data_IF_030827257785
#
_entry.id   IF_030827257785
#
_cell.length_a   1.000
_cell.length_b   1.000
_cell.length_c   1.000
_cell.angle_alpha   90.00
_cell.angle_beta   90.00
_cell.angle_gamma   90.00
#
_symmetry.space_group_name_H-M   'P 1'
#
loop_
_entity.id
_entity.type
_entity.pdbx_description
1 polymer ?
#
# COMPACT_ATOMS: atom_id res chain seq x y z
N UNK A 1 11.45 9.11 1.22
CA UNK A 1 10.28 10.01 1.98
C UNK A 1 10.60 9.45 3.10
N UNK A 2 10.14 10.37 4.14
CA UNK A 2 10.56 10.48 6.11
C UNK A 2 9.22 10.91 6.44
N UNK A 3 8.89 9.87 7.39
CA UNK A 3 7.27 9.88 8.28
C UNK A 3 7.86 10.89 8.92
N UNK A 4 6.36 11.56 9.74
CA UNK A 4 6.76 12.77 11.18
C UNK A 4 6.23 11.53 12.07
N UNK A 5 7.12 12.15 13.08
CA UNK A 5 7.45 11.19 14.33
C UNK A 5 6.04 10.68 14.95
N UNK A 6 5.28 11.67 14.80
CA UNK A 6 3.51 10.92 15.23
C UNK A 6 3.04 10.14 14.47
N UNK A 7 2.99 9.66 13.13
CA UNK A 7 2.76 9.14 12.37
C UNK A 7 3.51 7.39 12.50
N UNK A 8 4.95 7.71 13.03
CA UNK A 8 5.81 6.56 13.01
C UNK A 8 5.31 5.74 14.96
N UNK A 9 4.89 6.52 15.51
CA UNK A 9 4.67 6.31 17.09
C UNK A 9 3.16 5.25 17.24
N UNK A 10 2.10 6.10 15.94
CA UNK A 10 0.93 4.51 16.05
C UNK A 10 1.35 3.48 15.22
N UNK A 11 2.38 3.64 13.92
CA UNK A 11 2.51 2.13 13.47
C UNK A 11 3.57 1.57 14.44
N UNK A 12 4.35 2.06 15.16
CA UNK A 12 4.77 1.50 15.53
C UNK A 12 4.55 0.68 17.25
N UNK A 13 3.38 1.32 17.82
CA UNK A 13 2.93 0.79 19.03
C UNK A 13 2.13 -0.34 18.23
N UNK A 14 1.96 -0.95 17.36
CA UNK A 14 0.99 -1.58 16.53
C UNK A 14 2.06 -3.02 16.16
N UNK A 15 3.21 -2.81 15.76
CA UNK A 15 4.48 -3.69 15.50
C UNK A 15 4.78 -3.95 16.71
N UNK A 16 4.78 -3.41 17.72
CA UNK A 16 5.46 -3.76 19.06
C UNK A 16 4.27 -4.87 19.77
N UNK A 17 3.03 -4.72 19.06
CA UNK A 17 2.01 -5.80 19.99
C UNK A 17 2.05 -7.10 18.85
N UNK A 18 2.36 -6.90 17.48
CA UNK A 18 2.06 -7.61 16.32
C UNK A 18 3.16 -8.73 15.80
N UNK A 19 4.57 -8.03 16.14
CA UNK A 19 5.47 -8.49 15.44
C UNK A 19 5.90 -9.49 16.13
N UNK A 20 6.45 -10.76 15.86
CA UNK A 20 7.21 -10.74 13.90
C UNK A 20 5.54 -11.44 13.21
N UNK A 21 5.22 -10.29 12.06
CA UNK A 21 4.14 -10.23 11.40
C UNK A 21 4.21 -10.03 9.93
N UNK A 22 3.34 -10.20 8.98
CA UNK A 22 3.39 -10.21 7.87
C UNK A 22 2.89 -8.68 7.21
N UNK A 23 3.85 -7.72 7.21
CA UNK A 23 3.87 -5.82 7.11
C UNK A 23 4.16 -5.67 5.39
N UNK A 24 3.08 -5.22 4.73
CA UNK A 24 3.12 -4.60 3.55
C UNK A 24 3.41 -3.43 3.76
N UNK A 25 3.85 -2.95 2.87
CA UNK A 25 4.36 -0.88 3.00
C UNK A 25 4.24 -0.99 1.11
N UNK A 26 3.34 0.23 0.90
CA UNK A 26 3.22 0.76 -0.15
C UNK A 26 4.50 2.07 -0.33
N UNK A 27 5.49 1.65 -1.12
CA UNK A 27 6.40 3.41 -0.91
C UNK A 27 7.63 2.46 -0.38
N UNK A 28 8.89 2.78 -0.75
CA UNK A 28 10.18 2.39 -0.25
C UNK A 28 11.27 3.71 -0.23
N UNK A 29 11.86 3.43 1.23
CA UNK A 29 12.54 4.94 1.38
C UNK A 29 13.27 4.98 2.17
N UNK A 30 13.99 6.00 2.99
CA UNK A 30 15.04 6.03 4.09
C UNK A 30 14.27 5.47 5.34
N UNK A 31 13.24 5.09 5.40
CA UNK A 31 12.79 4.52 6.74
C UNK A 31 12.33 2.84 6.30
N UNK A 32 12.31 2.65 5.17
CA UNK A 32 12.40 1.29 5.06
C UNK A 32 13.26 -0.13 5.89
N UNK A 33 14.48 0.52 6.29
CA UNK A 33 15.35 -0.42 6.83
C UNK A 33 14.50 0.01 8.77
N UNK A 34 14.10 0.90 8.98
CA UNK A 34 13.60 1.14 10.33
C UNK A 34 12.20 0.11 10.15
N UNK A 35 11.87 0.44 9.39
CA UNK A 35 10.07 -0.73 9.25
C UNK A 35 10.33 -2.45 9.32
N UNK A 36 11.41 -2.48 8.49
CA UNK A 36 11.88 -4.04 8.64
C UNK A 36 12.53 -4.14 10.06
N UNK A 37 13.24 -3.44 10.47
CA UNK A 37 14.27 -3.92 11.88
C UNK A 37 12.96 -3.22 13.24
N UNK A 38 11.57 -2.52 13.02
CA UNK A 38 10.86 -2.41 14.03
C UNK A 38 9.85 -4.00 14.06
N UNK A 39 10.05 -5.02 12.31
CA UNK A 39 9.25 -6.25 12.50
C UNK A 39 10.17 -7.57 12.22
N UNK A 40 11.27 -7.22 13.20
CA UNK A 40 12.78 -8.22 13.11
C UNK A 40 11.85 -9.66 13.32
N UNK A 41 12.31 -10.93 12.15
CA UNK A 41 11.77 -11.94 12.02
C UNK A 41 10.33 -12.15 11.63
N UNK A 42 9.93 -11.16 11.51
CA UNK A 42 8.53 -10.93 10.30
C UNK A 42 8.68 -10.91 8.98
N UNK A 43 7.89 -10.71 8.14
CA UNK A 43 8.08 -10.48 6.53
C UNK A 43 7.75 -9.06 6.23
N UNK A 44 8.83 -8.20 5.96
CA UNK A 44 8.35 -7.16 5.64
C UNK A 44 8.22 -6.80 3.94
N UNK A 45 7.50 -6.41 3.24
CA UNK A 45 7.39 -6.46 1.91
C UNK A 45 7.40 -4.65 1.24
N UNK A 46 7.75 -4.16 0.80
CA UNK A 46 7.91 -3.00 -0.07
C UNK A 46 7.45 -3.07 -1.57
N UNK A 47 6.29 -2.31 -2.03
CA UNK A 47 6.15 -1.85 -3.12
C UNK A 47 6.75 -0.24 -3.71
N UNK A 48 7.17 -0.58 -4.87
CA UNK A 48 7.67 0.81 -5.50
C UNK A 48 7.95 0.74 -6.48
N UNK A 49 7.43 2.06 -7.42
CA UNK A 49 7.47 2.51 -9.02
C UNK A 49 8.37 2.52 -9.60
N UNK A 50 9.66 3.17 -9.19
CA UNK A 50 10.84 3.14 -9.79
C UNK A 50 11.95 2.00 -9.09
N UNK A 51 12.33 1.62 -10.39
CA UNK A 51 13.05 0.43 -10.77
C UNK A 51 14.74 0.82 -10.22
N UNK A 52 15.21 2.03 -10.70
CA UNK A 52 16.79 2.66 -10.13
C UNK A 52 16.58 2.78 -9.01
N UNK A 53 15.39 3.19 -8.35
CA UNK A 53 15.01 3.47 -6.77
C UNK A 53 15.31 2.60 -5.96
N UNK A 54 14.58 1.50 -6.11
CA UNK A 54 14.95 0.07 -5.45
C UNK A 54 16.33 -0.56 -5.50
N UNK A 55 17.04 -0.29 -7.14
CA UNK A 55 17.92 -1.03 -7.16
C UNK A 55 19.18 -0.21 -6.27
N UNK A 56 19.21 0.99 -6.09
CA UNK A 56 20.12 1.76 -5.23
C UNK A 56 19.44 1.20 -3.89
N UNK A 57 18.59 1.77 -3.36
CA UNK A 57 18.12 1.24 -1.97
C UNK A 57 18.65 -0.11 -1.32
N UNK A 58 18.08 -1.51 -2.04
CA UNK A 58 18.56 -2.64 -2.05
C UNK A 58 20.32 -3.21 -2.13
N UNK A 59 20.77 -2.16 -3.07
CA UNK A 59 22.45 -2.40 -3.18
C UNK A 59 23.00 -1.81 -1.57
N UNK A 60 21.78 -0.86 -0.93
CA UNK A 60 22.79 -0.19 0.33
C UNK A 60 21.78 -1.09 1.57
N UNK A 61 20.63 -1.78 1.46
CA UNK A 61 20.42 -2.82 2.34
C UNK A 61 19.82 -3.57 1.89
N UNK A 62 20.81 -4.54 1.90
CA UNK A 62 20.43 -6.23 0.86
C UNK A 62 19.21 -6.95 1.60
N UNK A 63 19.03 -7.15 2.76
CA UNK A 63 17.71 -7.45 3.53
C UNK A 63 16.58 -6.81 3.03
N UNK A 64 16.62 -6.00 2.31
CA UNK A 64 15.10 -5.39 2.20
C UNK A 64 14.22 -5.91 0.81
N UNK A 65 13.14 -6.96 1.21
CA UNK A 65 12.16 -7.19 -0.16
C UNK A 65 11.67 -6.83 -0.34
N UNK A 66 11.81 -5.82 -1.61
CA UNK A 66 10.91 -4.39 -2.53
C UNK A 66 10.60 -5.33 -3.82
N UNK A 67 9.22 -5.22 -4.34
CA UNK A 67 8.81 -5.24 -5.86
C UNK A 67 8.59 -4.12 -6.70
N UNK A 68 8.46 -4.20 -7.53
CA UNK A 68 8.37 -3.11 -8.83
C UNK A 68 6.48 -3.29 -8.93
N UNK A 69 6.04 -2.19 -9.00
CA UNK A 69 4.45 -2.01 -9.48
C UNK A 69 4.36 -0.57 -10.44
N UNK A 70 4.34 -0.65 -11.69
CA UNK A 70 3.98 0.58 -12.13
C UNK A 70 2.50 1.56 -12.38
N UNK A 71 1.79 2.14 -11.42
CA UNK A 71 0.60 2.85 -11.00
C UNK A 71 0.16 3.06 -12.64
N UNK A 72 -0.97 2.59 -13.41
CA UNK A 72 -1.47 2.46 -14.39
C UNK A 72 -2.48 4.33 -14.66
N UNK A 73 -2.81 4.82 -13.30
CA UNK A 73 -3.84 5.61 -12.87
C UNK A 73 -3.33 6.93 -13.22
N UNK A 74 -4.24 8.37 -13.02
CA UNK A 74 -4.06 9.43 -13.24
C UNK A 74 -4.76 10.21 -11.95
N UNK A 75 -4.40 11.45 -11.13
CA UNK A 75 -5.01 11.81 -10.06
C UNK A 75 -6.64 12.35 -10.76
N UNK A 76 -5.89 13.04 -12.01
CA UNK A 76 -7.43 13.81 -12.86
C UNK A 76 -8.72 12.99 -12.30
N UNK A 77 -8.62 11.41 -12.97
CA UNK A 77 -9.73 10.27 -13.27
C UNK A 77 -10.29 9.94 -11.77
N UNK A 78 -9.59 10.57 -10.60
CA UNK A 78 -9.97 10.42 -9.43
C UNK A 78 -12.17 10.69 -8.66
N UNK A 79 -12.59 11.46 -9.29
CA UNK A 79 -13.68 11.83 -9.40
C UNK A 79 -14.24 11.09 -10.05
N UNK A 80 -14.25 10.40 -11.61
CA UNK A 80 -14.17 9.16 -11.82
C UNK A 80 -14.76 8.10 -11.67
N UNK A 81 -13.56 7.78 -10.75
CA UNK A 81 -13.34 6.05 -10.20
C UNK A 81 -14.07 6.42 -9.08
N UNK A 82 -14.50 7.66 -8.49
CA UNK A 82 -15.28 7.39 -7.34
C UNK A 82 -17.07 7.08 -7.78
N UNK A 83 -17.12 7.35 -8.75
CA UNK A 83 -18.47 7.56 -9.29
C UNK A 83 -18.87 6.09 -9.49
N UNK A 84 -17.64 5.65 -10.71
CA UNK A 84 -17.68 3.80 -10.80
C UNK A 84 -17.90 2.97 -9.35
N UNK A 85 -17.02 3.45 -8.27
CA UNK A 85 -16.67 2.85 -7.04
C UNK A 85 -18.48 2.71 -6.70
N UNK A 86 -19.42 4.26 -6.54
CA UNK A 86 -20.53 4.24 -6.00
C UNK A 86 -21.83 3.60 -7.00
N UNK A 87 -21.61 3.39 -8.20
CA UNK A 87 -22.26 3.11 -8.98
C UNK A 87 -22.41 1.37 -9.51
N UNK A 88 -20.99 0.79 -9.78
CA UNK A 88 -20.97 -0.37 -10.14
C UNK A 88 -21.18 -1.59 -9.46
N UNK A 89 -22.14 -2.22 -9.36
CA UNK A 89 -22.02 -3.68 -8.48
C UNK A 89 -20.99 -4.29 -8.29
N UNK A 90 -20.15 -4.60 -9.17
CA UNK A 90 -18.54 -5.05 -9.40
C UNK A 90 -17.84 -4.58 -8.24
N UNK A 91 -18.32 -3.61 -8.47
CA UNK A 91 -17.37 -2.86 -6.63
C UNK A 91 -18.02 -2.74 -5.53
N UNK A 92 -19.10 -3.49 -5.73
CA UNK A 92 -19.83 -3.26 -3.77
C UNK A 92 -20.10 -4.84 -3.21
N UNK A 93 -19.82 -5.65 -4.39
CA UNK A 93 -19.99 -6.98 -3.60
C UNK A 93 -18.66 -8.13 -3.74
N UNK A 94 -17.86 -7.44 -3.95
CA UNK A 94 -16.87 -8.36 -4.14
C UNK A 94 -15.81 -8.50 -3.05
N UNK A 95 -16.15 -9.97 -2.56
CA UNK A 95 -15.57 -10.53 -1.24
C UNK A 95 -14.69 -11.96 -2.44
N UNK A 96 -13.18 -11.77 -2.60
CA UNK A 96 -13.00 -12.77 -3.37
C UNK A 96 -11.84 -11.58 -4.35
N UNK A 97 -10.87 -12.81 -4.42
CA UNK A 97 -9.10 -12.29 -5.07
C UNK A 97 -9.46 -11.52 -5.82
N UNK A 98 -8.61 -10.21 -5.49
CA UNK A 98 -8.44 -8.80 -6.54
C UNK A 98 -8.44 -9.15 -7.85
N UNK A 99 -7.29 -10.19 -8.01
CA UNK A 99 -6.68 -10.63 -9.69
C UNK A 99 -8.19 -10.84 -10.43
N UNK A 100 -9.17 -11.12 -9.39
CA UNK A 100 -10.50 -11.73 -10.49
C UNK A 100 -11.66 -10.49 -10.48
N UNK A 101 -10.98 -9.38 -9.89
CA UNK A 101 -12.01 -7.87 -9.49
C UNK A 101 -12.41 -7.81 -11.35
N UNK A 102 -13.84 -7.30 -11.53
CA UNK A 102 -13.83 -6.97 -12.74
C UNK A 102 -14.02 -5.10 -12.35
N UNK A 103 -13.56 -4.94 -10.99
CA UNK A 103 -14.49 -3.70 -10.54
C UNK A 103 -13.29 -2.25 -11.22
N UNK A 104 -13.29 -1.79 -11.81
CA UNK A 104 -12.29 -0.38 -11.99
C UNK A 104 -11.13 0.10 -11.24
N UNK A 105 -12.04 -0.04 -10.20
CA UNK A 105 -10.74 0.43 -8.99
C UNK A 105 -9.42 -1.00 -8.32
N UNK A 106 -9.77 -2.15 -8.54
CA UNK A 106 -9.16 -3.06 -8.30
C UNK A 106 -7.36 -3.48 -9.07
N UNK A 107 -6.46 -3.34 -8.35
CA UNK A 107 -5.44 -3.06 -8.76
C UNK A 107 -4.97 -5.20 -9.00
N UNK A 108 -4.78 -5.70 -10.40
CA UNK A 108 -4.66 -7.28 -10.63
C UNK A 108 -3.93 -7.28 -11.09
N UNK A 109 -2.91 -6.79 -11.39
CA UNK A 109 -1.07 -6.81 -11.93
C UNK A 109 -0.52 -6.58 -11.05
N UNK A 110 -1.04 -6.55 -9.78
CA UNK A 110 0.58 -6.56 -8.73
C UNK A 110 1.39 -7.58 -8.72
N UNK A 111 2.33 -7.71 -7.96
CA UNK A 111 3.18 -9.00 -7.65
C UNK A 111 2.18 -10.08 -6.24
N UNK A 112 2.28 -10.87 -7.05
CA UNK A 112 1.90 -11.86 -6.44
C UNK A 112 1.46 -12.19 -4.98
N UNK A 113 2.92 -11.46 -4.66
CA UNK A 113 3.19 -11.55 -2.99
C UNK A 113 2.17 -11.21 -2.31
N UNK A 114 1.47 -9.84 -2.93
CA UNK A 114 0.27 -8.79 -2.87
C UNK A 114 -0.57 -9.69 -2.39
N UNK A 115 -1.19 -10.54 -3.14
CA UNK A 115 -1.88 -11.04 -3.17
C UNK A 115 -2.42 -12.87 -2.38
N UNK A 116 -0.91 -13.29 -2.59
CA UNK A 116 -0.96 -14.63 -1.76
C UNK A 116 -0.39 -14.82 -0.59
N UNK A 117 -0.62 -13.64 0.45
CA UNK A 117 0.12 -12.99 1.61
C UNK A 117 -1.22 -12.65 2.94
N UNK A 118 -1.30 -13.30 3.40
CA UNK A 118 -2.58 -12.33 4.94
C UNK A 118 -1.65 -11.21 5.49
N UNK A 119 -1.78 -10.01 5.34
CA UNK A 119 -0.82 -9.27 5.86
C UNK A 119 -1.95 -8.45 7.34
N UNK A 120 -0.87 -9.25 8.45
CA UNK A 120 -1.66 -8.10 9.63
C UNK A 120 -1.18 -6.65 9.64
N UNK A 121 -0.35 -6.04 8.91
CA UNK A 121 0.06 -4.90 8.71
C UNK A 121 0.27 -4.24 7.53
N UNK A 122 -0.95 -2.68 6.93
CA UNK A 122 -0.53 -2.46 5.39
C UNK A 122 -0.30 -1.17 5.91
N UNK A 123 0.70 -0.42 5.51
CA UNK A 123 0.92 0.70 5.37
C UNK A 123 0.87 1.44 3.61
N UNK A 124 0.08 1.78 3.71
CA UNK A 124 0.14 3.10 2.29
C UNK A 124 0.80 4.58 2.12
N UNK A 125 1.54 4.61 1.77
CA UNK A 125 2.66 5.85 1.66
C UNK A 125 3.00 6.32 0.59
N UNK A 126 2.68 5.44 -0.52
CA UNK A 126 2.89 5.89 -1.86
C UNK A 126 1.65 5.39 -2.70
N UNK A 127 1.47 5.64 -3.37
CA UNK A 127 1.85 6.44 -4.28
C UNK A 127 1.73 8.05 -3.90
N UNK A 128 2.41 8.95 -4.11
CA UNK A 128 1.87 10.36 -3.25
C UNK A 128 1.44 11.39 -4.12
N UNK A 129 0.76 11.68 -5.08
CA UNK A 129 0.29 12.13 -6.13
C UNK A 129 0.44 13.23 -5.91
N UNK A 130 1.73 13.76 -5.90
CA UNK A 130 1.98 15.43 -5.69
C UNK A 130 1.93 16.19 -7.01
N UNK A 131 1.37 15.47 -8.19
CA UNK A 131 1.36 16.35 -9.73
C UNK A 131 0.02 15.86 -10.25
N UNK A 132 -1.01 16.90 -10.59
CA UNK A 132 -2.45 15.98 -11.40
C UNK A 132 -1.85 14.86 -12.81
N UNK A 133 -0.68 15.07 -12.99
CA UNK A 133 -0.44 13.74 -13.49
C UNK A 133 0.05 11.91 -13.36
N UNK A 134 0.56 12.54 -11.79
CA UNK A 134 0.51 11.31 -11.28
C UNK A 134 -0.25 9.85 -10.93
N UNK A 135 0.02 9.07 -9.79
CA UNK A 135 -1.00 7.79 -9.34
C UNK A 135 -1.57 8.60 -8.31
N UNK A 136 -2.81 8.24 -7.91
CA UNK A 136 -3.28 8.67 -6.75
C UNK A 136 -3.35 7.10 -5.77
N UNK A 137 -3.89 7.28 -4.62
CA UNK A 137 -3.62 5.92 -4.00
C UNK A 137 -5.07 5.16 -3.97
N UNK A 138 -6.27 5.82 -4.68
CA UNK A 138 -7.33 5.69 -4.55
C UNK A 138 -7.55 3.71 -4.89
N UNK A 139 -7.31 3.38 -5.94
CA UNK A 139 -7.09 2.04 -6.75
C UNK A 139 -5.90 1.17 -5.01
N UNK A 140 -4.96 1.76 -4.85
CA UNK A 140 -4.51 0.99 -3.62
C UNK A 140 -5.37 1.04 -2.68
N UNK A 141 -5.86 2.12 -1.97
CA UNK A 141 -6.65 1.84 -0.43
C UNK A 141 -8.19 0.79 -1.39
N UNK A 142 -8.24 0.81 -2.36
CA UNK A 142 -9.77 -0.29 -2.56
C UNK A 142 -9.33 -1.04 -2.67
N UNK A 143 -8.02 -1.57 -3.36
CA UNK A 143 -7.26 -3.18 -2.86
C UNK A 143 -7.18 -3.72 -1.73
N UNK A 144 -6.40 -2.33 -0.98
CA UNK A 144 -6.02 -2.72 0.39
C UNK A 144 -7.27 -3.37 1.19
N UNK A 145 -8.35 -2.82 1.25
CA UNK A 145 -9.48 -2.85 1.65
C UNK A 145 -10.25 -4.31 1.10
N UNK A 146 -9.95 -4.78 0.27
CA UNK A 146 -10.40 -6.02 -0.55
C UNK A 146 -9.43 -7.25 0.61
N UNK A 147 -8.01 -6.67 0.31
CA UNK A 147 -6.74 -8.01 1.09
C UNK A 147 -7.16 -7.83 2.06
N UNK A 148 -7.48 -6.78 3.21
CA UNK A 148 -7.94 -6.76 4.64
C UNK A 148 -8.99 -7.61 4.67
N UNK A 149 -10.02 -7.54 3.95
CA UNK A 149 -11.50 -8.31 3.93
C UNK A 149 -11.55 -9.38 3.33
N UNK A 150 -10.86 -10.48 2.97
CA UNK A 150 -10.60 -11.18 2.25
C UNK A 150 -9.73 -12.12 3.24
N UNK A 151 -8.92 -11.72 4.04
CA UNK A 151 -8.41 -12.51 5.08
C UNK A 151 -8.96 -13.15 6.21
N UNK A 152 -8.93 -14.41 6.17
CA UNK A 152 -9.40 -15.39 6.95
C UNK A 152 -9.42 -15.72 8.03
N UNK A 153 -7.85 -15.30 8.62
CA UNK A 153 -7.59 -15.24 10.01
C UNK A 153 -7.47 -14.17 10.51
N UNK A 154 -8.18 -13.40 11.39
CA UNK A 154 -7.90 -12.26 12.04
C UNK A 154 -8.03 -10.58 11.61
N UNK A 155 -7.13 -9.58 12.05
CA UNK A 155 -7.14 -7.93 11.60
C UNK A 155 -6.31 -7.72 10.70
N UNK A 156 -6.27 -7.23 9.89
CA UNK A 156 -5.04 -6.26 9.40
C UNK A 156 -5.22 -5.02 9.29
N UNK A 157 -4.76 -3.94 10.45
CA UNK A 157 -4.26 -2.52 10.26
C UNK A 157 -3.88 -2.42 8.98
N UNK A 158 -4.49 -1.21 8.82
CA UNK A 158 -4.16 -0.23 8.01
C UNK A 158 -3.99 1.16 7.92
N UNK A 159 -2.86 1.86 7.86
CA UNK A 159 -2.46 2.78 7.69
C UNK A 159 -1.99 3.58 6.67
N UNK A 160 -2.93 4.73 6.72
CA UNK A 160 -2.68 5.52 5.19
C UNK A 160 -1.59 6.83 5.59
N UNK A 161 -0.62 7.11 5.44
CA UNK A 161 0.10 8.38 5.36
C UNK A 161 0.12 9.55 3.91
N UNK A 162 0.71 10.58 4.85
CA UNK A 162 0.04 12.07 4.33
C UNK A 162 -1.38 12.16 3.44
N UNK A 163 -2.55 11.92 4.41
CA UNK A 163 -3.73 12.75 4.20
C UNK A 163 -4.09 13.84 3.75
N UNK A 164 -3.28 15.10 4.19
CA UNK A 164 -3.14 16.94 4.46
C UNK A 164 -2.75 17.26 2.46
N UNK A 165 -4.01 17.19 1.87
CA UNK A 165 -3.86 18.16 1.12
C UNK A 165 -3.98 19.76 1.15
N UNK A 166 -3.03 20.43 0.79
CA UNK A 166 -3.30 21.86 0.84
C UNK A 166 -4.40 22.16 -0.23
N UNK A 167 -5.45 22.05 -0.49
CA UNK A 167 -6.47 22.43 -1.68
C UNK A 167 -6.53 23.98 -1.39
N UNK A 168 -5.61 24.43 -2.90
CA UNK A 168 -5.71 26.44 -2.47
C UNK A 168 -7.18 26.38 -3.67
N UNK A 169 -8.34 26.58 -2.65
CA UNK A 169 -9.52 27.28 -3.69
C UNK A 169 -8.95 28.87 -4.35
#
# INVERSE_FOLDING_TARGET
MQQKHDEISITLKVLEKKSPCNFLVFGLGFDSLMWSSFNHNGRTVFIEENNDWIHKITKEVPSLEAYQYTYETRLDQAPELLSIGKREDSCKKNLGDPRNSKCPLALTNMPKEVYEIEWDLIMIDAPTGSFYDLPGRMKVIYTVGLLARNRENGETDVFVHDCKRITNG
#
